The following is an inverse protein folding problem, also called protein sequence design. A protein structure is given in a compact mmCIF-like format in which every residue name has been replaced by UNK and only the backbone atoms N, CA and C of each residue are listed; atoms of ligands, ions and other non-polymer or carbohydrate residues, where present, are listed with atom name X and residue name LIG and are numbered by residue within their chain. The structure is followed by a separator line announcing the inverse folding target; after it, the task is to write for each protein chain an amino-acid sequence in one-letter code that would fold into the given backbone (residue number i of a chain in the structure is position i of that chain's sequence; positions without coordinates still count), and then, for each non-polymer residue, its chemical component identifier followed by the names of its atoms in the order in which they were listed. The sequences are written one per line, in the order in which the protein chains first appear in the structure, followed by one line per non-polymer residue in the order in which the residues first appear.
data_IF_070716318064
#
_entry.id   IF_070716318064
#
_cell.length_a   1.000
_cell.length_b   1.000
_cell.length_c   1.000
_cell.angle_alpha   90.00
_cell.angle_beta   90.00
_cell.angle_gamma   90.00
#
_symmetry.space_group_name_H-M   'P 1'
#
loop_
_entity.id
_entity.type
_entity.pdbx_description
1 polymer ?
#
# COMPACT_ATOMS: atom_id res chain seq x y z
N UNK A 1 -25.35 -19.48 -38.32
CA UNK A 1 -25.60 -18.90 -37.04
C UNK A 1 -23.79 -18.91 -35.81
N UNK A 2 -24.06 -16.97 -36.27
CA UNK A 2 -22.58 -17.11 -35.51
C UNK A 2 -22.53 -16.41 -34.11
N UNK A 3 -22.03 -17.47 -33.42
CA UNK A 3 -21.75 -17.37 -31.72
C UNK A 3 -20.86 -15.89 -31.09
N UNK A 4 -21.49 -15.21 -30.59
CA UNK A 4 -20.69 -13.79 -30.25
C UNK A 4 -20.12 -14.26 -29.01
N UNK A 5 -19.23 -14.69 -28.82
CA UNK A 5 -18.42 -14.55 -27.61
C UNK A 5 -17.73 -13.52 -26.89
N UNK A 6 -18.78 -12.63 -25.72
CA UNK A 6 -18.58 -11.45 -25.22
C UNK A 6 -17.21 -11.99 -24.76
N UNK A 7 -16.60 -10.48 -24.78
CA UNK A 7 -15.18 -10.52 -24.19
C UNK A 7 -15.37 -9.57 -22.91
N UNK A 8 -15.74 -10.68 -21.91
CA UNK A 8 -15.62 -9.56 -20.78
C UNK A 8 -14.32 -8.77 -20.28
N UNK A 9 -14.20 -7.49 -20.60
CA UNK A 9 -13.16 -6.34 -19.88
C UNK A 9 -13.11 -6.77 -18.88
N UNK A 10 -12.30 -7.37 -17.85
CA UNK A 10 -12.03 -6.89 -16.76
C UNK A 10 -11.47 -5.45 -16.73
N UNK A 11 -12.46 -4.89 -15.93
CA UNK A 11 -12.16 -3.40 -15.34
C UNK A 11 -10.99 -3.47 -14.23
N UNK A 12 -9.92 -2.59 -14.65
CA UNK A 12 -8.96 -2.78 -13.57
C UNK A 12 -9.49 -2.41 -12.15
N UNK A 13 -8.86 -3.29 -11.98
CA UNK A 13 -8.84 -3.50 -9.75
C UNK A 13 -9.07 -1.95 -9.38
N UNK A 14 -10.25 -2.36 -8.93
CA UNK A 14 -10.72 -1.63 -7.11
C UNK A 14 -9.46 -1.26 -6.63
N UNK A 15 -9.00 -0.20 -6.38
CA UNK A 15 -8.00 0.25 -5.38
C UNK A 15 -8.60 -0.18 -3.81
N UNK A 16 -7.84 -1.17 -3.30
CA UNK A 16 -8.22 -1.09 -1.85
C UNK A 16 -8.81 -0.03 -0.90
N UNK A 17 -10.03 0.17 -0.30
CA UNK A 17 -10.78 1.05 0.49
C UNK A 17 -10.58 0.21 1.06
N UNK A 18 -10.03 1.26 2.42
CA UNK A 18 -9.66 1.66 3.69
C UNK A 18 -11.35 0.81 4.47
N UNK A 19 -10.87 0.45 5.72
CA UNK A 19 -12.55 0.56 6.92
C UNK A 19 -12.65 1.96 7.00
N UNK A 20 -13.77 2.34 6.45
CA UNK A 20 -14.58 3.59 7.46
C UNK A 20 -14.69 3.71 8.93
N UNK A 21 -13.83 4.41 9.64
CA UNK A 21 -14.39 3.93 11.20
C UNK A 21 -13.26 4.94 12.06
N UNK A 22 -12.33 5.86 11.45
CA UNK A 22 -12.11 6.80 12.10
C UNK A 22 -12.45 8.06 12.86
N UNK A 23 -12.45 8.45 14.00
CA UNK A 23 -13.04 9.80 14.07
C UNK A 23 -11.74 10.46 15.29
N UNK A 24 -11.97 11.93 14.47
CA UNK A 24 -10.89 12.89 14.55
C UNK A 24 -11.02 13.17 16.35
N UNK A 25 -10.02 12.93 17.09
CA UNK A 25 -10.12 13.62 18.85
C UNK A 25 -10.74 15.22 18.43
N UNK A 26 -11.86 15.52 19.21
CA UNK A 26 -11.83 16.99 19.27
C UNK A 26 -11.17 17.58 20.11
N UNK A 27 -10.22 16.89 20.82
CA UNK A 27 -9.33 17.63 22.04
C UNK A 27 -7.85 17.11 21.60
N UNK A 28 -6.73 17.89 20.95
CA UNK A 28 -5.36 17.22 21.09
C UNK A 28 -5.03 17.73 22.40
N UNK A 29 -5.33 16.52 23.31
CA UNK A 29 -3.82 16.39 24.36
C UNK A 29 -2.96 15.83 23.88
N UNK A 30 -1.40 15.54 24.70
CA UNK A 30 -0.39 15.38 24.43
C UNK A 30 -0.30 13.52 24.66
N UNK A 31 -1.67 13.16 24.33
CA UNK A 31 -1.76 11.82 23.75
C UNK A 31 -0.85 11.01 22.85
N UNK A 32 0.07 10.25 22.54
CA UNK A 32 0.19 9.49 21.49
C UNK A 32 -1.18 8.39 21.23
N UNK A 33 -1.92 9.09 20.89
CA UNK A 33 -3.18 8.05 20.20
C UNK A 33 -2.95 7.37 19.47
N UNK A 34 -2.01 6.19 18.77
CA UNK A 34 -1.66 5.18 18.21
C UNK A 34 -3.35 4.18 18.28
N UNK A 35 -4.03 4.70 17.53
CA UNK A 35 -5.43 3.90 17.47
C UNK A 35 -4.82 2.36 16.49
N UNK A 36 -5.05 1.52 16.78
CA UNK A 36 -4.91 0.05 16.30
C UNK A 36 -6.00 0.06 15.22
N UNK A 37 -5.64 0.01 14.08
CA UNK A 37 -6.63 -0.99 13.25
C UNK A 37 -6.17 -2.16 13.18
N UNK A 38 -7.20 -2.64 13.62
CA UNK A 38 -6.96 -4.55 13.23
C UNK A 38 -7.15 -5.16 11.85
N UNK A 39 -7.48 -4.22 10.77
CA UNK A 39 -8.11 -5.24 9.82
C UNK A 39 -7.09 -5.32 8.82
N UNK A 40 -6.72 -6.42 8.30
CA UNK A 40 -5.43 -6.58 7.62
C UNK A 40 -6.39 -6.28 5.71
N UNK A 41 -5.74 -5.93 5.26
CA UNK A 41 -6.71 -5.65 3.84
C UNK A 41 -6.12 -6.11 2.65
N UNK A 42 -6.98 -7.23 1.96
CA UNK A 42 -6.02 -7.84 0.91
C UNK A 42 -6.01 -6.81 -0.69
N UNK A 43 -4.62 -7.39 -0.88
CA UNK A 43 -4.11 -6.84 -2.59
C UNK A 43 -3.63 -7.68 -3.19
N UNK A 44 -3.99 -7.86 -4.65
CA UNK A 44 -3.43 -8.56 -5.83
C UNK A 44 -3.19 -7.40 -6.63
N UNK A 45 -1.75 -7.64 -7.42
CA UNK A 45 -1.78 -6.96 -8.57
C UNK A 45 -0.47 -7.76 -9.20
N UNK A 46 -0.41 -7.62 -10.56
CA UNK A 46 1.32 -8.17 -11.69
C UNK A 46 2.24 -6.95 -11.47
N UNK A 47 3.49 -7.68 -11.21
CA UNK A 47 5.05 -7.05 -11.44
C UNK A 47 5.85 -7.63 -12.20
N UNK A 48 6.33 -6.72 -12.81
CA UNK A 48 7.17 -7.28 -13.66
C UNK A 48 8.92 -7.19 -12.58
N UNK A 49 9.17 -8.17 -12.83
CA UNK A 49 10.90 -9.10 -12.20
C UNK A 49 11.98 -8.49 -13.05
N UNK A 50 11.97 -8.20 -13.58
CA UNK A 50 12.71 -8.60 -15.18
C UNK A 50 12.99 -9.74 -16.03
N UNK A 51 12.67 -10.65 -15.15
CA UNK A 51 12.93 -12.13 -15.68
C UNK A 51 11.42 -12.43 -16.63
N UNK A 52 10.43 -12.29 -15.44
CA UNK A 52 9.43 -12.37 -15.75
C UNK A 52 7.79 -11.57 -15.05
N UNK A 53 6.69 -11.94 -15.29
CA UNK A 53 5.91 -11.30 -14.61
C UNK A 53 5.12 -11.89 -13.82
N UNK A 54 5.17 -11.44 -12.51
CA UNK A 54 4.91 -12.28 -10.94
C UNK A 54 3.06 -11.68 -10.64
N UNK A 55 2.64 -12.49 -10.64
CA UNK A 55 1.07 -12.13 -9.75
C UNK A 55 1.04 -12.60 -8.77
N UNK A 56 1.28 -11.12 -7.96
CA UNK A 56 1.81 -10.90 -6.14
C UNK A 56 0.16 -10.72 -5.99
N UNK A 57 -0.38 -11.26 -4.61
CA UNK A 57 -1.24 -11.42 -4.01
C UNK A 57 -0.77 -11.49 -2.52
N UNK A 58 -1.51 -10.61 -1.51
CA UNK A 58 -1.27 -10.90 -0.01
C UNK A 58 -2.20 -9.98 1.13
N UNK A 59 -1.85 -9.42 2.22
CA UNK A 59 -2.43 -8.72 2.75
C UNK A 59 -1.76 -7.49 3.60
N UNK A 60 -2.18 -6.33 3.69
CA UNK A 60 -1.22 -5.62 4.16
C UNK A 60 -2.13 -4.98 5.33
N UNK A 61 -1.56 -3.90 6.76
CA UNK A 61 -2.01 -3.34 7.86
C UNK A 61 -1.35 -1.94 7.66
N UNK A 62 -2.49 -1.28 7.54
CA UNK A 62 -1.72 0.45 8.04
C UNK A 62 -2.00 1.09 9.15
N UNK A 63 -1.19 1.99 9.66
CA UNK A 63 -1.22 2.24 10.80
C UNK A 63 -0.87 3.69 10.21
N UNK A 64 -1.97 4.84 11.10
CA UNK A 64 -1.99 5.95 10.80
C UNK A 64 -1.90 6.82 12.31
N UNK A 65 -0.62 7.65 12.78
CA UNK A 65 -0.85 8.10 13.66
C UNK A 65 -0.74 9.50 13.30
N UNK A 66 -1.60 10.76 14.29
CA UNK A 66 -1.20 12.53 14.20
C UNK A 66 -0.88 12.55 15.42
N UNK A 67 -0.06 13.32 15.75
CA UNK A 67 0.66 13.56 16.93
C UNK A 67 0.98 15.48 16.92
N UNK A 68 0.99 16.20 17.86
CA UNK A 68 1.65 17.08 17.69
C UNK A 68 2.79 17.20 18.35
N UNK A 69 3.78 18.04 17.11
CA UNK A 69 5.09 18.10 17.57
C UNK A 69 5.40 19.56 18.20
N UNK A 70 6.75 19.87 18.55
CA UNK A 70 7.38 21.02 18.82
C UNK A 70 6.67 22.38 18.38
N UNK A 71 6.01 23.67 19.09
CA UNK A 71 5.59 24.47 18.46
C UNK A 71 4.00 24.25 17.72
N UNK A 72 3.42 23.69 18.23
CA UNK A 72 1.99 23.12 18.09
C UNK A 72 1.94 23.00 16.39
N UNK A 73 2.66 22.28 15.71
CA UNK A 73 2.84 21.65 13.89
C UNK A 73 2.03 20.45 14.34
N UNK A 74 1.06 20.18 13.41
CA UNK A 74 0.62 18.84 13.53
C UNK A 74 1.35 17.77 12.76
N UNK A 75 1.66 16.84 12.74
CA UNK A 75 2.95 15.72 12.34
C UNK A 75 1.70 14.33 11.78
N UNK A 76 2.14 13.81 10.85
CA UNK A 76 1.51 12.72 10.53
C UNK A 76 2.37 11.79 10.40
N UNK A 77 2.13 10.18 10.78
CA UNK A 77 3.21 9.36 10.48
C UNK A 77 2.17 8.37 9.92
N UNK A 78 2.80 7.32 8.58
CA UNK A 78 2.48 6.63 8.16
C UNK A 78 2.85 5.23 8.14
N UNK A 79 2.37 4.11 8.04
CA UNK A 79 3.21 3.07 8.24
C UNK A 79 2.84 1.98 7.21
N UNK A 80 2.88 0.68 6.78
CA UNK A 80 2.12 -0.15 6.14
C UNK A 80 3.05 -1.35 6.51
N UNK A 81 2.47 -2.71 6.80
CA UNK A 81 2.93 -4.07 6.89
C UNK A 81 2.03 -5.06 5.90
N UNK A 82 3.01 -5.23 5.21
CA UNK A 82 2.24 -6.07 4.00
C UNK A 82 3.23 -7.47 3.67
N UNK A 83 2.29 -8.46 3.16
CA UNK A 83 2.74 -9.30 3.28
C UNK A 83 2.02 -10.19 2.22
N UNK A 84 2.56 -11.05 1.80
CA UNK A 84 2.17 -11.89 0.54
C UNK A 84 2.97 -12.94 -0.36
N UNK A 85 2.48 -13.63 -1.82
CA UNK A 85 2.80 -14.50 -1.92
C UNK A 85 3.14 -14.04 -3.85
N UNK A 86 4.07 -14.54 -4.41
CA UNK A 86 3.77 -14.39 -5.69
C UNK A 86 3.88 -15.66 -6.86
N UNK A 87 3.66 -15.68 -7.31
CA UNK A 87 4.05 -17.01 -9.23
C UNK A 87 4.08 -15.94 -10.03
N UNK A 88 5.11 -16.35 -10.75
CA UNK A 88 5.92 -16.39 -12.00
C UNK A 88 4.56 -16.83 -12.87
N UNK A 89 4.41 -16.11 -13.93
CA UNK A 89 3.61 -16.03 -15.06
C UNK A 89 3.66 -17.36 -15.95
N UNK A 90 5.90 -17.14 -16.68
CA UNK A 90 5.99 -18.18 -17.56
C UNK A 90 6.50 -19.00 -16.46
N UNK A 91 7.58 -19.08 -15.75
CA UNK A 91 7.90 -19.62 -15.26
C UNK A 91 6.98 -20.80 -14.16
N UNK A 92 5.91 -20.33 -13.15
CA UNK A 92 5.69 -20.53 -12.11
C UNK A 92 6.35 -20.93 -10.78
N UNK A 93 7.87 -19.98 -10.91
CA UNK A 93 8.16 -19.71 -9.66
C UNK A 93 7.32 -19.15 -8.48
N UNK A 94 7.72 -19.64 -7.50
CA UNK A 94 7.33 -19.06 -6.33
C UNK A 94 8.09 -18.15 -5.70
N UNK A 95 7.41 -17.00 -4.85
CA UNK A 95 7.91 -15.36 -4.38
C UNK A 95 7.29 -15.27 -3.40
N UNK A 96 8.51 -14.90 -2.46
CA UNK A 96 7.37 -14.18 -1.34
C UNK A 96 7.58 -12.93 -1.19
N UNK A 97 6.39 -12.14 -0.86
CA UNK A 97 6.34 -10.65 -0.58
C UNK A 97 6.37 -10.23 0.80
N UNK A 98 7.53 -9.14 1.18
CA UNK A 98 7.46 -9.12 2.48
C UNK A 98 7.45 -7.67 2.78
N UNK A 99 7.40 -6.55 2.54
CA UNK A 99 7.40 -5.13 3.00
C UNK A 99 6.97 -4.42 4.37
N UNK A 100 8.15 -3.16 4.50
CA UNK A 100 7.60 -2.34 5.54
C UNK A 100 7.83 -1.20 5.15
N UNK A 101 6.40 -0.55 4.86
CA UNK A 101 6.78 1.60 4.26
C UNK A 101 6.33 2.41 5.13
N UNK A 102 7.69 3.49 5.45
CA UNK A 102 7.15 4.08 6.47
C UNK A 102 7.58 5.38 6.00
N UNK A 103 6.23 6.37 6.52
CA UNK A 103 6.72 7.65 6.15
C UNK A 103 6.68 8.63 7.75
N UNK A 104 7.22 9.93 7.71
CA UNK A 104 6.43 10.97 8.45
C UNK A 104 6.43 12.31 7.52
N UNK A 105 5.23 13.24 7.84
CA UNK A 105 4.49 14.35 6.98
C UNK A 105 4.48 15.40 7.96
N UNK A 106 5.10 16.65 7.93
CA UNK A 106 4.25 17.91 8.50
C UNK A 106 2.47 17.67 7.76
N UNK A 107 1.49 17.75 8.47
CA UNK A 107 0.36 18.29 8.26
C UNK A 107 -0.53 19.75 8.52
N UNK A 108 -1.14 19.85 7.66
CA UNK A 108 -1.89 21.08 7.69
C UNK A 108 -3.16 20.95 9.26
N UNK A 109 -3.35 21.73 10.30
CA UNK A 109 -4.21 21.31 11.27
C UNK A 109 -5.76 20.77 10.83
N UNK A 110 -5.70 21.18 9.52
CA UNK A 110 -7.54 21.09 9.17
C UNK A 110 -7.68 20.43 7.63
N UNK A 111 -8.23 19.78 7.51
CA UNK A 111 -8.69 19.15 6.18
C UNK A 111 -8.28 18.15 5.77
N UNK A 112 -8.12 17.57 4.14
CA UNK A 112 -7.82 16.05 3.88
C UNK A 112 -6.12 16.72 3.93
N UNK A 113 -5.17 15.02 4.19
CA UNK A 113 -3.75 15.56 4.21
C UNK A 113 -3.46 14.75 2.76
N UNK A 114 -2.41 14.97 1.53
CA UNK A 114 -2.32 14.14 0.42
C UNK A 114 -0.41 14.12 0.73
N UNK A 115 0.08 12.77 0.35
CA UNK A 115 1.05 12.85 0.66
C UNK A 115 1.44 11.37 -0.52
N UNK A 116 3.03 11.25 -1.19
CA UNK A 116 3.88 10.62 -1.75
C UNK A 116 4.95 9.89 -1.07
N UNK A 117 4.65 8.45 -0.50
CA UNK A 117 5.14 7.50 -0.46
C UNK A 117 6.46 6.98 -1.28
N UNK A 118 7.31 6.98 -1.07
CA UNK A 118 8.69 6.35 -1.84
C UNK A 118 9.31 4.90 -1.34
N UNK A 119 9.06 3.70 -1.92
CA UNK A 119 10.05 3.00 -1.29
C UNK A 119 10.59 1.74 -2.16
N UNK A 120 11.38 0.92 -1.55
CA UNK A 120 11.34 -0.40 -2.24
C UNK A 120 10.75 -1.91 -1.29
N UNK A 121 10.35 -2.38 -2.52
CA UNK A 121 10.20 -3.82 -2.02
C UNK A 121 10.98 -4.98 -2.10
N UNK A 122 10.97 -6.16 -1.57
CA UNK A 122 11.87 -7.00 -2.40
C UNK A 122 10.85 -8.02 -2.41
N UNK A 123 11.08 -9.41 -3.35
CA UNK A 123 10.56 -10.14 -4.32
C UNK A 123 11.42 -11.32 -3.93
N UNK A 124 11.27 -12.20 -3.25
CA UNK A 124 12.16 -13.42 -2.42
C UNK A 124 11.72 -14.69 -3.06
N UNK A 125 12.24 -14.98 -4.57
CA UNK A 125 12.63 -16.18 -5.14
C UNK A 125 12.51 -17.54 -4.28
N UNK A 126 11.86 -18.39 -4.55
CA UNK A 126 11.77 -19.74 -3.64
C UNK A 126 12.63 -20.58 -4.98
N UNK A 127 13.09 -21.89 -4.60
CA UNK A 127 13.41 -23.18 -4.99
C UNK A 127 14.52 -22.97 -6.68
N UNK A 128 15.33 -21.52 -6.10
CA UNK A 128 16.58 -21.01 -7.22
C UNK A 128 16.03 -20.22 -7.63
N UNK A 129 14.80 -19.41 -7.82
CA UNK A 129 14.26 -18.46 -8.58
C UNK A 129 14.65 -17.08 -8.11
N UNK A 130 15.06 -15.95 -8.72
CA UNK A 130 15.93 -14.65 -8.43
C UNK A 130 15.05 -13.74 -7.60
N UNK A 131 15.72 -13.59 -6.53
CA UNK A 131 15.52 -12.11 -6.00
C UNK A 131 15.07 -11.25 -6.54
N UNK A 132 14.21 -10.35 -6.87
CA UNK A 132 13.90 -8.64 -7.40
C UNK A 132 13.82 -7.80 -6.65
N UNK A 133 14.10 -6.33 -7.03
CA UNK A 133 13.60 -5.18 -6.14
C UNK A 133 13.15 -4.35 -7.03
N UNK A 134 11.73 -3.80 -6.11
CA UNK A 134 10.65 -3.26 -6.67
C UNK A 134 10.71 -1.76 -5.91
N UNK A 135 10.86 -0.54 -6.91
CA UNK A 135 10.78 0.35 -6.81
C UNK A 135 9.38 0.57 -6.46
N UNK A 136 8.66 1.58 -5.49
CA UNK A 136 7.43 1.43 -4.93
C UNK A 136 6.99 3.17 -4.83
N UNK A 137 5.86 3.83 -5.68
CA UNK A 137 5.33 4.40 -5.09
C UNK A 137 3.94 4.55 -5.29
N UNK A 138 3.28 5.20 -3.80
CA UNK A 138 1.94 5.40 -3.20
C UNK A 138 1.91 6.83 -3.08
N UNK A 139 0.65 7.19 -3.75
CA UNK A 139 -0.31 8.43 -3.90
C UNK A 139 -1.36 8.13 -2.70
N UNK A 140 -1.18 8.70 -1.34
CA UNK A 140 -2.14 8.40 0.23
C UNK A 140 -2.63 9.36 0.28
N UNK A 141 -4.14 9.51 0.49
CA UNK A 141 -4.79 10.60 0.92
C UNK A 141 -5.66 10.00 2.06
N UNK A 142 -5.56 11.00 2.89
CA UNK A 142 -6.07 10.88 4.04
C UNK A 142 -7.22 11.95 4.42
N UNK A 143 -8.46 11.67 4.70
CA UNK A 143 -9.27 12.07 4.68
C UNK A 143 -9.48 13.03 6.18
N UNK A 144 -10.62 14.14 6.41
CA UNK A 144 -10.89 14.87 7.71
C UNK A 144 -11.07 14.23 9.02
N UNK A 145 -11.51 12.59 8.46
CA UNK A 145 -11.95 11.42 9.29
C UNK A 145 -10.86 10.40 9.69
N UNK A 146 -9.25 10.58 9.41
CA UNK A 146 -8.49 10.26 9.22
C UNK A 146 -8.69 8.70 8.49
N UNK A 147 -9.60 8.22 7.96
CA UNK A 147 -9.34 6.86 6.45
C UNK A 147 -8.50 7.21 5.55
N UNK A 148 -7.55 6.31 4.93
CA UNK A 148 -6.47 6.41 4.03
C UNK A 148 -7.29 6.14 3.26
N UNK A 149 -6.80 6.47 2.13
CA UNK A 149 -7.08 6.05 0.68
C UNK A 149 -5.98 6.07 -0.34
N UNK A 150 -5.76 5.26 -0.96
CA UNK A 150 -4.50 4.95 -2.02
C UNK A 150 -5.14 5.18 -3.51
N UNK A 151 -4.74 6.77 -3.59
CA UNK A 151 -5.50 7.48 -4.70
C UNK A 151 -5.04 6.87 -6.19
N UNK A 152 -3.17 6.23 -5.95
CA UNK A 152 -2.15 5.56 -6.85
C UNK A 152 -1.02 4.83 -6.10
N UNK A 153 -0.76 3.35 -6.94
CA UNK A 153 0.04 2.47 -6.74
C UNK A 153 0.71 2.49 -7.66
N UNK A 154 2.27 2.79 -8.14
CA UNK A 154 2.91 2.59 -8.75
C UNK A 154 4.00 1.27 -8.10
N UNK A 155 4.50 0.08 -8.97
CA UNK A 155 4.97 -0.90 -8.67
C UNK A 155 6.15 -1.18 -10.20
N UNK A 156 7.37 -0.15 -10.13
CA UNK A 156 8.77 -0.80 -11.10
C UNK A 156 9.40 -1.27 -10.29
N UNK A 157 9.98 -2.05 -11.32
CA UNK A 157 11.15 -3.39 -10.93
C UNK A 157 12.57 -2.06 -11.27
N UNK A 158 13.26 -2.27 -10.13
CA UNK A 158 14.59 -1.49 -10.27
C UNK A 158 15.67 -2.46 -10.55
N UNK A 159 15.63 -2.99 -11.93
CA UNK A 159 16.70 -3.64 -12.74
C UNK A 159 17.85 -2.82 -13.27
N UNK A 160 19.11 -2.55 -13.04
CA UNK A 160 20.37 -1.95 -13.50
C UNK A 160 20.40 -2.49 -14.99
#
# INVERSE_FOLDING_TARGET
MFATLVLAACESGTAPQAPTGYTRPATLGPELAAVPNPSFQPFAFAVDNCVETVDVSGTFHEVVQFFVGPRGKEHLRFHINAKGTGVGQSTGARYQWNDRLFDITNVAPVGAVSFILNDYARLIGQGGAVNSRLAIQIKVTINANGDATVDRLRVRDACG
#
